data_IF_888719010545
#
_entry.id   IF_888719010545
#
_cell.length_a   1.000
_cell.length_b   1.000
_cell.length_c   1.000
_cell.angle_alpha   90.00
_cell.angle_beta   90.00
_cell.angle_gamma   90.00
#
_symmetry.space_group_name_H-M   'P 1'
#
loop_
_entity.id
_entity.type
_entity.pdbx_description
1 polymer ?
#
# COMPACT_ATOMS: atom_id res chain seq x y z
N UNK A 1 2.38 -34.42 19.70
CA UNK A 1 2.33 -34.12 18.03
C UNK A 1 0.52 -33.97 17.79
N UNK A 2 -0.15 -34.33 17.83
CA UNK A 2 -1.57 -34.12 17.10
C UNK A 2 -1.99 -32.81 17.96
N UNK A 3 -1.78 -31.82 18.86
CA UNK A 3 -1.90 -31.17 19.52
C UNK A 3 -2.32 -30.22 18.63
N UNK A 4 -0.85 -29.55 18.30
CA UNK A 4 0.09 -28.38 17.46
C UNK A 4 -0.22 -28.11 16.25
N UNK A 5 -0.75 -29.30 15.14
CA UNK A 5 -1.44 -28.86 14.07
C UNK A 5 -2.81 -28.55 14.17
N UNK A 6 -4.01 -28.53 15.38
CA UNK A 6 -5.17 -28.27 15.42
C UNK A 6 -4.78 -26.33 15.52
N UNK A 7 -4.05 -26.32 16.40
CA UNK A 7 -3.94 -24.67 16.98
C UNK A 7 -2.91 -23.94 15.87
N UNK A 8 -2.43 -23.89 14.26
CA UNK A 8 -2.34 -23.30 13.31
C UNK A 8 -3.76 -23.49 12.44
N UNK A 9 -4.14 -24.62 12.35
CA UNK A 9 -5.67 -24.42 11.60
C UNK A 9 -6.41 -23.46 12.21
N UNK A 10 -6.83 -23.03 13.33
CA UNK A 10 -7.77 -22.41 14.22
C UNK A 10 -7.43 -20.84 14.17
N UNK A 11 -5.59 -20.58 14.03
CA UNK A 11 -5.60 -19.22 13.90
C UNK A 11 -4.95 -18.63 12.15
N UNK A 12 -5.17 -19.55 10.98
CA UNK A 12 -5.29 -19.34 9.97
C UNK A 12 -7.25 -19.09 9.89
N UNK A 13 -8.17 -19.73 10.57
CA UNK A 13 -9.76 -20.10 9.91
C UNK A 13 -9.67 -18.52 10.66
N UNK A 14 -9.42 -17.94 12.12
CA UNK A 14 -9.36 -17.17 12.84
C UNK A 14 -9.16 -15.55 11.77
N UNK A 15 -7.68 -15.64 11.18
CA UNK A 15 -7.46 -14.73 10.37
C UNK A 15 -7.84 -14.50 9.28
N UNK A 16 -8.84 -15.41 8.40
CA UNK A 16 -9.53 -15.21 7.74
C UNK A 16 -11.04 -14.97 7.70
N UNK A 17 -11.28 -15.23 8.91
CA UNK A 17 -13.01 -14.36 9.76
C UNK A 17 -12.65 -13.11 9.87
N UNK A 18 -11.80 -12.81 11.00
CA UNK A 18 -11.29 -11.48 10.56
C UNK A 18 -11.26 -10.26 9.84
N UNK A 19 -10.49 -10.59 8.90
CA UNK A 19 -10.07 -10.66 7.74
C UNK A 19 -11.15 -10.39 6.64
N UNK A 20 -12.51 -11.38 6.99
CA UNK A 20 -13.86 -10.91 5.93
C UNK A 20 -14.21 -9.66 7.26
N UNK A 21 -14.72 -9.68 8.20
CA UNK A 21 -15.60 -8.91 9.17
C UNK A 21 -14.79 -7.92 9.05
N UNK A 22 -13.68 -7.56 9.24
CA UNK A 22 -12.67 -6.15 8.87
C UNK A 22 -13.54 -5.60 7.11
N UNK A 23 -13.71 -6.06 6.40
CA UNK A 23 -13.92 -5.66 4.95
C UNK A 23 -15.24 -5.36 5.02
N UNK A 24 -16.27 -6.33 5.74
CA UNK A 24 -17.68 -5.83 5.76
C UNK A 24 -17.84 -4.67 6.64
N UNK A 25 -17.15 -4.19 7.62
CA UNK A 25 -16.83 -3.12 8.25
C UNK A 25 -16.92 -1.76 7.74
N UNK A 26 -15.92 -1.95 7.00
CA UNK A 26 -15.22 -0.69 6.21
C UNK A 26 -16.08 -0.83 5.10
N UNK A 27 -16.91 -1.81 4.43
CA UNK A 27 -17.89 -1.25 3.61
C UNK A 27 -19.00 -0.90 3.99
N UNK A 28 -19.66 -1.33 4.97
CA UNK A 28 -20.79 -0.91 6.07
C UNK A 28 -20.32 0.48 6.24
N UNK A 29 -19.21 0.97 6.65
CA UNK A 29 -18.42 2.31 6.89
C UNK A 29 -18.69 3.39 5.71
N UNK A 30 -17.93 2.97 4.64
CA UNK A 30 -17.95 3.16 3.53
C UNK A 30 -19.00 4.34 2.98
N UNK A 31 -20.32 3.03 2.73
CA UNK A 31 -21.45 3.34 2.60
C UNK A 31 -22.24 4.17 3.46
N UNK A 32 -22.15 4.25 4.86
CA UNK A 32 -22.64 4.74 5.78
C UNK A 32 -22.44 6.40 5.22
N UNK A 33 -20.76 6.47 4.93
CA UNK A 33 -20.84 7.95 4.61
C UNK A 33 -20.78 8.56 3.31
N UNK A 34 -21.20 7.66 2.00
CA UNK A 34 -21.62 7.68 1.18
C UNK A 34 -23.08 8.07 0.89
N UNK A 35 -23.92 7.97 2.18
CA UNK A 35 -25.77 8.08 2.14
C UNK A 35 -25.53 9.01 2.77
N UNK A 36 -24.72 9.87 3.95
CA UNK A 36 -24.56 10.65 4.79
C UNK A 36 -24.59 12.37 3.95
N UNK A 37 -23.46 12.04 2.66
CA UNK A 37 -23.22 12.96 1.89
C UNK A 37 -24.24 13.16 1.31
N UNK A 38 -25.07 11.97 0.32
CA UNK A 38 -25.96 12.49 -0.51
C UNK A 38 -27.17 12.94 -0.14
N UNK A 39 -27.52 12.71 1.38
CA UNK A 39 -28.27 13.07 2.40
C UNK A 39 -28.62 14.57 2.92
N UNK A 40 -27.32 15.14 3.13
CA UNK A 40 -27.02 16.54 3.16
C UNK A 40 -26.57 17.30 1.66
N UNK A 41 -26.63 16.85 0.82
CA UNK A 41 -26.91 17.63 -0.50
C UNK A 41 -28.45 17.23 -1.15
N UNK A 42 -29.19 16.93 -0.33
CA UNK A 42 -30.96 16.63 -1.00
C UNK A 42 -31.59 17.87 0.02
N UNK A 43 -30.88 18.59 0.95
CA UNK A 43 -31.93 19.73 1.47
C UNK A 43 -31.04 21.35 1.73
N UNK A 44 -30.99 21.71 0.50
CA UNK A 44 -31.40 23.26 0.15
C UNK A 44 -31.67 23.69 -1.43
N UNK A 45 -33.32 24.23 -0.74
CA UNK A 45 -34.38 24.63 -1.80
C UNK A 45 -35.26 23.89 -2.09
N UNK A 46 -36.53 24.76 -0.71
CA UNK A 46 -37.96 25.21 -1.68
C UNK A 46 -38.87 25.68 -0.75
N UNK A 47 -38.50 27.78 -1.20
CA UNK A 47 -39.70 27.94 -0.62
C UNK A 47 -40.07 29.19 -1.71
N UNK A 48 -41.05 29.55 -2.49
CA UNK A 48 -41.31 30.17 -3.30
C UNK A 48 -41.21 31.77 -3.13
N UNK A 49 -41.07 32.88 -3.76
CA UNK A 49 -41.33 32.84 -4.93
C UNK A 49 -40.16 34.19 -5.91
N UNK A 50 -40.31 34.22 -7.16
CA UNK A 50 -41.56 34.89 -8.27
C UNK A 50 -40.82 34.67 -9.29
N UNK A 51 -41.73 34.65 -10.49
CA UNK A 51 -41.81 35.69 -11.38
C UNK A 51 -40.57 36.17 -12.49
N UNK A 52 -40.23 35.39 -13.40
CA UNK A 52 -40.33 35.20 -14.86
C UNK A 52 -40.06 33.82 -15.78
N UNK A 53 -40.03 34.22 -17.35
CA UNK A 53 -40.57 33.11 -18.04
C UNK A 53 -39.01 32.79 -19.19
N UNK A 54 -38.42 32.33 -20.09
CA UNK A 54 -37.69 31.63 -20.55
C UNK A 54 -36.72 31.67 -21.11
N UNK A 55 -35.85 30.74 -21.44
CA UNK A 55 -34.29 30.66 -22.82
C UNK A 55 -33.94 29.65 -22.18
N UNK A 56 -34.19 28.49 -22.80
CA UNK A 56 -33.41 26.94 -23.04
C UNK A 56 -32.00 27.14 -23.45
N UNK A 57 -30.89 26.14 -23.16
CA UNK A 57 -31.33 24.31 -23.76
C UNK A 57 -30.70 23.75 -22.49
N UNK A 58 -31.02 22.97 -22.51
CA UNK A 58 -31.15 21.28 -21.58
C UNK A 58 -29.78 20.95 -22.35
N UNK A 59 -28.71 20.62 -21.69
CA UNK A 59 -27.48 20.08 -22.25
C UNK A 59 -27.32 18.20 -21.53
N UNK A 60 -27.87 17.29 -22.50
CA UNK A 60 -27.94 16.16 -22.15
C UNK A 60 -26.06 15.48 -22.30
N UNK A 61 -26.03 15.58 -20.86
CA UNK A 61 -24.53 14.71 -20.99
C UNK A 61 -24.79 13.45 -21.51
N UNK A 62 -23.99 12.91 -22.42
CA UNK A 62 -24.15 11.36 -22.46
C UNK A 62 -22.84 11.29 -22.04
N UNK A 63 -22.32 9.66 -21.86
CA UNK A 63 -21.21 8.91 -21.27
C UNK A 63 -20.22 8.70 -22.66
N UNK A 64 -19.32 9.15 -23.00
CA UNK A 64 -18.39 8.22 -23.58
C UNK A 64 -17.00 8.37 -23.11
N UNK A 65 -16.86 7.11 -23.07
CA UNK A 65 -15.51 6.15 -23.39
C UNK A 65 -13.79 7.17 -22.85
N UNK A 66 -13.89 6.94 -21.79
CA UNK A 66 -11.93 6.17 -21.98
C UNK A 66 -11.37 5.41 -23.20
N UNK A 67 -10.64 6.45 -23.72
CA UNK A 67 -9.28 5.69 -24.60
C UNK A 67 -8.16 6.07 -24.56
N UNK A 68 -7.22 5.64 -24.40
CA UNK A 68 -6.06 5.02 -24.04
C UNK A 68 -5.02 6.15 -25.46
N UNK A 69 -4.47 7.01 -25.28
CA UNK A 69 -3.37 7.21 -25.97
C UNK A 69 -1.85 7.39 -25.17
N UNK A 70 -0.75 6.68 -26.08
CA UNK A 70 0.32 6.62 -25.44
C UNK A 70 0.83 8.42 -26.55
N UNK A 71 1.66 8.82 -25.48
CA UNK A 71 2.86 9.67 -26.15
C UNK A 71 4.21 8.80 -26.68
N UNK A 72 4.40 8.81 -27.26
CA UNK A 72 5.86 8.54 -28.12
C UNK A 72 6.20 9.80 -28.83
N UNK A 73 7.29 9.98 -27.69
CA UNK A 73 8.12 11.52 -28.62
C UNK A 73 8.65 10.78 -29.81
N UNK A 74 8.92 12.16 -30.55
CA UNK A 74 10.12 11.88 -31.53
C UNK A 74 10.57 13.35 -31.50
N UNK A 75 12.05 13.76 -32.30
CA UNK A 75 12.65 15.31 -32.03
C UNK A 75 12.50 15.52 -33.95
N UNK A 76 12.38 16.71 -33.98
CA UNK A 76 12.49 17.33 -35.35
C UNK A 76 12.05 17.90 -36.11
N UNK A 77 12.81 18.71 -36.47
CA UNK A 77 12.10 19.78 -38.02
C UNK A 77 10.83 20.77 -38.30
N UNK A 78 10.88 22.12 -38.79
CA UNK A 78 9.59 22.93 -38.39
C UNK A 78 10.02 24.97 -38.48
N UNK A 79 11.27 24.80 -39.15
CA UNK A 79 11.72 26.33 -39.14
C UNK A 79 10.36 27.03 -39.75
N UNK A 80 10.30 28.30 -39.88
CA UNK A 80 9.18 29.34 -40.83
C UNK A 80 7.72 29.06 -40.18
N UNK A 81 7.21 30.03 -39.19
CA UNK A 81 6.63 31.06 -39.87
C UNK A 81 6.64 32.17 -38.86
N UNK A 82 6.75 33.01 -39.17
CA UNK A 82 6.82 34.28 -38.08
C UNK A 82 5.35 35.02 -37.56
N UNK A 83 5.61 35.43 -36.23
CA UNK A 83 4.21 35.94 -35.39
C UNK A 83 5.23 36.84 -34.21
N UNK A 84 5.99 37.83 -34.48
CA UNK A 84 6.67 38.32 -33.94
C UNK A 84 6.04 39.42 -33.10
N UNK A 85 5.19 38.84 -31.62
CA UNK A 85 4.21 39.38 -30.75
C UNK A 85 5.63 40.47 -30.06
N UNK A 86 6.09 41.41 -30.63
CA UNK A 86 6.80 41.93 -29.75
C UNK A 86 6.07 42.98 -28.49
N UNK A 87 6.66 42.61 -27.32
CA UNK A 87 5.43 42.49 -26.18
C UNK A 87 6.41 44.09 -25.57
N UNK A 88 5.52 45.24 -26.10
CA UNK A 88 5.94 46.51 -26.08
C UNK A 88 6.12 46.72 -24.49
N UNK A 89 6.70 46.81 -23.64
CA UNK A 89 6.70 47.24 -22.08
C UNK A 89 6.64 48.79 -22.45
N UNK A 90 4.98 48.75 -21.51
CA UNK A 90 4.72 50.49 -21.30
C UNK A 90 5.59 50.80 -20.86
N UNK A 91 6.61 51.58 -20.97
CA UNK A 91 7.22 52.34 -19.93
C UNK A 91 7.83 53.58 -20.31
N UNK A 92 7.56 54.32 -20.90
CA UNK A 92 7.88 55.94 -21.70
C UNK A 92 6.38 56.37 -22.15
N UNK A 93 5.66 57.05 -21.52
CA UNK A 93 4.65 58.17 -22.14
C UNK A 93 4.37 59.21 -21.38
N UNK A 94 5.99 60.16 -21.00
CA UNK A 94 5.57 61.27 -20.71
C UNK A 94 6.87 62.13 -21.52
N UNK A 95 6.60 62.74 -22.46
CA UNK A 95 7.09 63.87 -23.02
C UNK A 95 6.28 64.60 -24.79
N UNK A 96 5.10 64.65 -24.61
CA UNK A 96 4.64 65.49 -25.70
C UNK A 96 3.91 66.64 -25.14
N UNK A 97 4.13 67.62 -24.67
CA UNK A 97 3.97 68.70 -24.64
C UNK A 97 5.33 69.75 -24.53
N UNK A 98 6.09 69.95 -25.86
CA UNK A 98 7.09 70.88 -25.68
C UNK A 98 6.28 72.13 -26.53
N UNK A 99 5.76 73.04 -26.25
CA UNK A 99 5.19 74.56 -26.62
C UNK A 99 6.57 74.95 -27.95
N UNK A 100 5.82 75.45 -29.10
CA UNK A 100 6.52 76.19 -30.07
C UNK A 100 7.84 77.06 -29.43
N UNK A 101 8.99 76.40 -29.29
CA UNK A 101 9.78 77.59 -29.21
C UNK A 101 10.48 77.93 -30.73
N UNK A 102 9.87 78.25 -31.67
CA UNK A 102 10.49 77.42 -32.68
C UNK A 102 9.89 78.87 -34.22
N UNK A 103 9.25 79.68 -33.67
CA UNK A 103 8.48 80.85 -33.97
C UNK A 103 7.72 82.60 -33.42
N UNK A 104 9.23 82.67 -32.83
CA UNK A 104 9.42 83.95 -32.15
C UNK A 104 10.43 85.03 -32.43
N UNK A 105 10.58 85.09 -33.96
CA UNK A 105 12.03 85.93 -33.89
C UNK A 105 11.38 86.92 -34.82
N UNK A 106 11.44 88.25 -33.93
CA UNK A 106 10.73 89.31 -34.12
C UNK A 106 9.76 89.74 -33.53
N UNK A 107 9.56 89.56 -32.02
CA UNK A 107 9.08 90.93 -31.48
C UNK A 107 9.50 90.94 -29.62
N UNK A 108 9.45 92.16 -29.24
CA UNK A 108 9.64 92.81 -27.86
C UNK A 108 10.23 91.87 -26.82
N UNK A 109 11.66 91.82 -26.45
CA UNK A 109 11.98 91.07 -25.25
C UNK A 109 11.49 91.76 -23.94
N UNK A 110 10.09 92.43 -23.67
CA UNK A 110 8.99 93.08 -22.77
C UNK A 110 8.16 91.77 -22.68
N UNK A 111 7.58 91.19 -23.40
CA UNK A 111 6.27 90.26 -22.98
C UNK A 111 6.88 88.75 -22.41
N UNK A 112 8.40 88.21 -22.57
CA UNK A 112 8.74 87.42 -22.27
C UNK A 112 8.35 87.28 -20.38
N UNK A 113 9.21 88.58 -19.63
CA UNK A 113 8.93 88.78 -18.29
C UNK A 113 7.68 89.06 -17.85
N UNK A 114 6.53 89.17 -18.93
CA UNK A 114 4.86 89.15 -18.29
C UNK A 114 4.34 87.87 -18.27
N UNK A 115 5.33 87.05 -19.70
CA UNK A 115 4.42 85.61 -19.94
C UNK A 115 5.13 85.35 -18.42
N UNK A 116 6.25 84.95 -18.24
CA UNK A 116 6.88 84.35 -16.89
C UNK A 116 5.93 85.15 -15.21
N UNK A 117 6.07 86.08 -15.41
CA UNK A 117 4.92 86.55 -14.18
C UNK A 117 3.65 85.93 -14.30
N UNK A 118 3.13 85.92 -15.55
CA UNK A 118 1.25 85.74 -15.47
C UNK A 118 1.48 83.79 -15.29
N UNK A 119 2.37 82.97 -15.87
CA UNK A 119 2.54 81.72 -15.51
C UNK A 119 3.13 81.42 -14.31
N UNK A 120 3.86 82.48 -13.03
CA UNK A 120 4.02 82.29 -11.82
C UNK A 120 2.44 82.70 -11.25
N UNK A 121 2.21 83.95 -11.72
CA UNK A 121 0.44 84.37 -11.29
C UNK A 121 -0.34 83.18 -11.17
N UNK A 122 -0.47 82.64 -12.01
CA UNK A 122 -1.36 81.74 -12.32
C UNK A 122 -0.97 80.24 -11.69
N UNK A 123 0.52 79.77 -11.58
CA UNK A 123 0.31 78.77 -10.31
C UNK A 123 0.69 79.49 -8.60
N UNK A 124 0.72 80.02 -8.76
CA UNK A 124 0.75 80.74 -7.30
C UNK A 124 -0.67 80.90 -7.02
N UNK A 125 -1.45 81.59 -7.78
CA UNK A 125 -2.99 81.64 -7.71
C UNK A 125 -3.98 80.47 -7.53
N UNK A 126 -3.50 79.56 -8.16
CA UNK A 126 -3.98 78.28 -8.03
C UNK A 126 -3.05 76.76 -7.29
N UNK A 127 -2.76 77.17 -5.96
CA UNK A 127 -2.09 75.91 -5.22
C UNK A 127 -2.79 74.66 -5.64
N UNK A 128 -3.67 74.51 -6.03
CA UNK A 128 -4.88 73.08 -5.87
C UNK A 128 -4.31 72.72 -7.25
N UNK A 129 -3.34 72.98 -8.15
CA UNK A 129 -3.12 72.37 -9.27
C UNK A 129 -1.74 71.69 -8.77
N UNK A 130 -0.77 72.34 -8.48
CA UNK A 130 0.67 71.54 -7.94
C UNK A 130 0.21 70.74 -6.67
N UNK A 131 -0.82 71.05 -6.16
CA UNK A 131 -1.00 69.75 -4.87
C UNK A 131 -2.12 68.54 -5.62
N UNK A 132 -2.93 68.82 -6.48
CA UNK A 132 -3.22 67.63 -7.64
C UNK A 132 -2.09 67.16 -8.16
N UNK A 133 -1.38 67.96 -9.09
CA UNK A 133 -0.28 66.90 -9.34
C UNK A 133 1.16 66.54 -8.68
N UNK A 134 1.07 66.80 -7.35
CA UNK A 134 1.97 65.98 -6.44
C UNK A 134 1.37 64.79 -6.03
N UNK A 135 -0.22 65.00 -5.46
CA UNK A 135 -0.80 63.76 -5.49
C UNK A 135 -1.12 62.87 -6.69
N UNK A 136 -1.28 63.12 -7.75
CA UNK A 136 -0.95 62.03 -8.59
C UNK A 136 0.38 61.51 -8.91
N UNK A 137 1.24 61.98 -8.57
CA UNK A 137 2.63 61.57 -8.75
C UNK A 137 2.56 60.17 -7.51
N UNK A 138 2.53 60.65 -6.32
CA UNK A 138 2.20 59.76 -5.38
C UNK A 138 1.70 58.96 -5.44
N UNK A 139 0.28 58.77 -5.86
CA UNK A 139 -0.40 57.33 -6.57
C UNK A 139 -0.28 56.68 -7.21
N UNK A 140 0.79 57.45 -8.72
CA UNK A 140 1.37 56.82 -9.33
C UNK A 140 2.44 55.90 -8.67
N UNK A 141 3.33 56.42 -7.95
CA UNK A 141 4.54 55.99 -7.24
C UNK A 141 3.81 54.62 -6.53
N UNK A 142 2.91 54.50 -5.83
CA UNK A 142 2.00 53.30 -5.49
C UNK A 142 1.59 52.37 -5.73
N UNK A 143 0.99 52.91 -7.30
CA UNK A 143 0.87 51.81 -8.10
C UNK A 143 1.87 50.89 -8.58
N UNK A 144 2.88 51.84 -9.18
CA UNK A 144 4.27 51.43 -9.64
C UNK A 144 4.76 50.33 -8.53
N UNK A 145 5.03 50.80 -7.08
CA UNK A 145 5.63 49.59 -6.37
C UNK A 145 4.27 47.96 -6.08
N UNK A 146 3.10 48.77 -5.82
CA UNK A 146 2.32 47.82 -6.00
C UNK A 146 2.24 46.56 -7.09
N UNK A 147 2.60 47.35 -8.46
CA UNK A 147 2.22 46.20 -9.77
C UNK A 147 4.01 45.45 -9.38
N UNK A 148 4.80 46.18 -9.31
CA UNK A 148 6.62 45.68 -8.99
C UNK A 148 6.52 44.16 -7.38
N UNK A 149 5.56 44.37 -7.03
CA UNK A 149 5.33 43.71 -5.83
C UNK A 149 4.51 42.40 -6.42
N UNK A 150 3.15 42.46 -7.07
CA UNK A 150 2.77 41.24 -7.21
C UNK A 150 3.59 40.93 -8.84
N UNK A 151 4.48 41.39 -9.24
CA UNK A 151 5.24 40.99 -10.68
C UNK A 151 6.46 39.85 -9.63
N UNK A 152 6.85 39.99 -8.72
CA UNK A 152 7.49 39.36 -7.91
C UNK A 152 6.22 38.14 -7.57
N UNK A 153 5.35 38.48 -6.93
CA UNK A 153 5.06 37.39 -6.35
C UNK A 153 4.31 36.38 -7.51
N UNK A 154 3.47 37.03 -8.49
CA UNK A 154 3.64 36.05 -9.66
C UNK A 154 5.20 35.10 -10.37
N UNK A 155 6.27 35.79 -9.68
CA UNK A 155 7.60 34.85 -10.35
C UNK A 155 7.62 33.68 -9.43
N UNK A 156 7.25 34.33 -8.25
CA UNK A 156 7.68 32.95 -7.00
C UNK A 156 6.54 31.65 -7.07
N UNK A 157 4.93 32.30 -7.32
CA UNK A 157 4.01 31.54 -7.81
C UNK A 157 4.65 30.54 -9.38
N UNK A 158 5.00 30.93 -10.06
CA UNK A 158 5.44 30.14 -11.02
C UNK A 158 6.58 29.25 -10.88
N UNK A 159 7.90 29.79 -10.24
CA UNK A 159 8.40 28.92 -9.73
C UNK A 159 8.21 28.03 -8.95
N UNK A 160 7.43 28.24 -8.63
CA UNK A 160 6.45 27.16 -7.29
C UNK A 160 5.78 26.26 -8.19
N UNK A 161 4.97 26.61 -9.05
CA UNK A 161 4.20 25.74 -9.62
C UNK A 161 5.47 24.94 -10.33
N UNK A 162 5.81 25.56 -10.56
CA UNK A 162 6.90 24.38 -11.76
C UNK A 162 7.68 23.07 -10.45
N UNK A 163 8.37 23.63 -9.87
CA UNK A 163 8.62 22.83 -8.87
C UNK A 163 7.40 21.56 -8.23
N UNK A 164 6.64 21.89 -8.03
CA UNK A 164 5.48 20.94 -7.52
C UNK A 164 4.82 20.25 -8.60
N UNK A 165 5.20 20.57 -9.77
CA UNK A 165 5.08 19.60 -11.28
C UNK A 165 6.04 19.18 -11.51
N UNK A 166 7.41 18.89 -11.50
CA UNK A 166 8.35 18.34 -11.66
C UNK A 166 8.10 17.09 -10.01
N UNK A 167 8.04 17.61 -8.79
CA UNK A 167 8.01 16.81 -7.56
C UNK A 167 6.87 15.85 -8.35
N UNK A 168 5.34 16.05 -8.83
CA UNK A 168 4.46 15.45 -9.25
C UNK A 168 4.82 14.39 -10.37
N UNK A 169 5.80 14.66 -11.20
CA UNK A 169 6.23 13.49 -11.97
C UNK A 169 7.09 12.59 -11.60
N UNK A 170 8.10 12.83 -10.65
CA UNK A 170 8.66 11.98 -9.45
C UNK A 170 7.93 11.00 -9.00
N UNK A 171 6.68 11.66 -8.45
CA UNK A 171 5.86 10.90 -7.39
C UNK A 171 5.30 9.95 -8.36
N UNK A 172 5.02 9.96 -9.82
CA UNK A 172 4.24 9.07 -10.74
C UNK A 172 5.10 8.46 -11.18
N UNK A 173 6.73 8.31 -11.36
CA UNK A 173 7.69 7.57 -11.41
C UNK A 173 7.72 6.57 -10.79
N UNK A 174 7.81 6.62 -9.47
CA UNK A 174 7.94 6.56 -7.89
C UNK A 174 6.71 5.27 -8.26
N UNK A 175 5.75 6.07 -8.06
CA UNK A 175 4.26 4.99 -8.04
C UNK A 175 4.43 3.75 -9.32
N UNK A 176 4.88 4.34 -10.14
CA UNK A 176 4.68 3.30 -11.62
C UNK A 176 5.57 2.19 -10.94
N UNK A 177 7.52 2.31 -10.42
CA UNK A 177 7.91 1.53 -9.82
C UNK A 177 7.77 0.33 -8.85
N UNK A 178 6.45 1.08 -7.88
CA UNK A 178 6.07 0.34 -6.61
C UNK A 178 5.14 -0.72 -7.45
N UNK A 179 4.05 -0.27 -8.62
CA UNK A 179 3.28 -0.95 -9.26
C UNK A 179 3.64 -2.24 -9.77
N UNK A 180 5.18 -2.09 -10.30
CA UNK A 180 5.75 -2.99 -10.87
C UNK A 180 6.30 -4.05 -9.83
N UNK A 181 6.48 -3.52 -9.25
CA UNK A 181 7.26 -4.66 -7.73
C UNK A 181 6.01 -5.20 -7.31
N UNK A 182 4.82 -4.71 -6.86
CA UNK A 182 4.07 -5.29 -6.54
C UNK A 182 3.39 -6.70 -7.31
N UNK A 183 2.87 -5.98 -8.54
CA UNK A 183 2.89 -7.06 -9.51
C UNK A 183 3.72 -8.42 -9.58
N UNK A 184 5.24 -8.38 -9.71
CA UNK A 184 6.25 -8.98 -9.63
C UNK A 184 5.83 -10.17 -8.17
N UNK A 185 5.70 -9.49 -7.45
CA UNK A 185 5.46 -10.24 -5.81
C UNK A 185 4.51 -10.71 -5.81
N UNK A 186 3.32 -10.40 -6.43
CA UNK A 186 1.77 -11.40 -6.84
C UNK A 186 1.92 -12.58 -7.82
N UNK A 187 3.06 -12.31 -8.92
CA UNK A 187 3.39 -13.47 -9.58
C UNK A 187 4.00 -14.59 -8.87
N UNK A 188 4.98 -14.30 -8.05
CA UNK A 188 5.59 -15.27 -7.11
C UNK A 188 5.13 -15.59 -6.16
N UNK A 189 3.74 -15.01 -5.29
CA UNK A 189 3.24 -15.75 -4.69
C UNK A 189 2.40 -16.65 -4.96
N UNK A 190 1.39 -16.42 -6.39
CA UNK A 190 0.62 -17.30 -7.22
C UNK A 190 1.50 -18.50 -7.47
N UNK A 191 2.77 -18.68 -8.10
CA UNK A 191 3.63 -20.10 -8.54
C UNK A 191 3.57 -20.68 -6.98
N UNK A 192 4.18 -19.39 -5.77
CA UNK A 192 4.76 -20.79 -4.38
C UNK A 192 3.21 -21.40 -4.23
N UNK A 193 1.93 -20.48 -4.55
CA UNK A 193 0.91 -21.27 -4.07
C UNK A 193 0.91 -22.56 -4.80
N UNK A 194 0.82 -22.53 -6.28
CA UNK A 194 0.48 -23.79 -6.66
C UNK A 194 1.64 -24.83 -6.42
N UNK A 195 2.85 -24.40 -6.37
CA UNK A 195 4.00 -25.53 -5.45
C UNK A 195 3.31 -26.14 -4.44
N UNK A 196 3.02 -25.16 -4.02
CA UNK A 196 2.43 -25.79 -2.67
C UNK A 196 1.25 -26.62 -2.59
N UNK A 197 0.39 -25.95 -3.58
CA UNK A 197 -0.73 -27.41 -3.89
C UNK A 197 -0.39 -28.32 -3.89
N UNK A 198 0.72 -28.67 -4.89
CA UNK A 198 1.42 -29.81 -5.29
C UNK A 198 1.99 -30.70 -4.62
N UNK A 199 3.08 -29.64 -3.68
CA UNK A 199 3.44 -30.65 -2.31
C UNK A 199 2.63 -31.40 -1.30
N UNK A 200 1.32 -30.41 -1.41
CA UNK A 200 0.09 -31.04 -0.69
C UNK A 200 -0.75 -32.10 -0.95
N UNK A 201 -0.71 -32.36 -2.21
CA UNK A 201 -1.10 -33.15 -2.85
C UNK A 201 -0.42 -34.67 -3.05
N UNK A 202 0.85 -34.20 -3.51
CA UNK A 202 1.62 -35.60 -3.44
C UNK A 202 2.13 -36.04 -2.00
N UNK A 203 2.28 -35.37 -1.24
CA UNK A 203 2.15 -35.52 0.46
C UNK A 203 1.17 -36.71 0.66
N UNK A 204 -0.19 -36.29 0.29
CA UNK A 204 -1.39 -37.14 0.59
C UNK A 204 -1.67 -38.36 -0.28
N UNK A 205 -1.17 -38.50 -1.79
CA UNK A 205 -0.40 -39.84 -2.63
C UNK A 205 -0.24 -40.38 -1.95
N UNK A 206 1.44 -40.22 -0.96
CA UNK A 206 2.54 -41.15 -0.32
C UNK A 206 1.72 -41.86 1.07
N UNK A 207 0.96 -40.81 1.90
CA UNK A 207 0.47 -41.69 2.76
C UNK A 207 -0.50 -42.72 2.80
N UNK A 208 -1.27 -42.50 1.61
CA UNK A 208 -2.30 -43.68 0.38
C UNK A 208 -1.58 -44.83 0.13
N UNK A 209 -0.07 -44.46 -0.26
CA UNK A 209 0.36 -45.76 -0.96
C UNK A 209 1.37 -46.37 0.57
N UNK A 210 1.95 -45.14 1.35
CA UNK A 210 2.10 -46.17 2.63
C UNK A 210 0.96 -46.87 3.42
N UNK A 211 -0.60 -46.53 3.89
CA UNK A 211 -1.12 -47.17 3.77
C UNK A 211 -1.58 -48.71 2.90
N UNK A 212 -1.29 -49.09 1.92
CA UNK A 212 -1.55 -49.89 1.20
C UNK A 212 -0.51 -50.99 1.27
N UNK A 213 0.82 -50.20 1.05
CA UNK A 213 1.68 -51.27 1.58
C UNK A 213 2.01 -51.74 3.19
N UNK A 214 1.33 -50.97 4.34
CA UNK A 214 1.46 -51.38 5.14
C UNK A 214 0.33 -52.59 5.07
N UNK A 215 -1.23 -51.98 4.79
CA UNK A 215 -2.22 -53.67 4.68
C UNK A 215 -1.62 -54.80 4.05
N UNK A 216 -1.49 -54.65 2.73
CA UNK A 216 -0.33 -55.89 1.85
C UNK A 216 1.00 -56.51 2.74
N UNK A 217 1.38 -56.29 3.68
CA UNK A 217 2.77 -56.62 4.75
C UNK A 217 2.07 -57.24 5.74
N UNK A 218 0.65 -56.75 5.91
CA UNK A 218 -0.07 -57.28 7.17
C UNK A 218 -0.77 -58.86 6.53
N UNK A 219 -0.99 -58.47 5.55
CA UNK A 219 -2.02 -59.72 4.26
C UNK A 219 -0.54 -61.03 4.63
N UNK A 220 0.87 -60.25 3.89
CA UNK A 220 1.65 -61.46 3.38
C UNK A 220 2.05 -62.10 5.03
N UNK A 221 2.45 -61.06 6.08
CA UNK A 221 2.58 -61.90 7.32
C UNK A 221 1.43 -62.82 7.75
N UNK A 222 0.23 -62.23 8.08
CA UNK A 222 -0.56 -63.28 8.28
C UNK A 222 -1.11 -65.10 7.00
N UNK A 223 -0.36 -64.60 5.93
CA UNK A 223 -0.12 -65.78 4.85
C UNK A 223 0.78 -67.11 5.54
N UNK A 224 1.73 -65.89 5.73
CA UNK A 224 3.37 -67.13 6.56
C UNK A 224 3.39 -67.86 7.59
N UNK A 225 2.50 -66.72 8.79
CA UNK A 225 2.16 -67.49 9.92
C UNK A 225 0.44 -68.54 9.47
N UNK A 226 0.15 -68.32 9.03
CA UNK A 226 -0.70 -69.92 8.43
C UNK A 226 -0.05 -71.18 8.25
N UNK A 227 0.99 -71.03 7.24
CA UNK A 227 1.95 -71.73 6.82
C UNK A 227 3.14 -72.24 7.80
N UNK A 228 2.92 -71.32 8.61
CA UNK A 228 4.27 -71.68 9.66
C UNK A 228 3.74 -72.93 10.68
N UNK A 229 2.10 -72.12 10.94
CA UNK A 229 1.29 -72.96 11.63
C UNK A 229 1.08 -74.49 11.37
N UNK A 230 0.71 -74.50 10.21
CA UNK A 230 0.47 -76.05 8.97
C UNK A 230 1.81 -76.71 9.63
N UNK A 231 2.49 -76.30 8.93
CA UNK A 231 3.74 -77.06 9.03
C UNK A 231 4.48 -77.31 10.28
N UNK A 232 4.04 -76.96 11.51
CA UNK A 232 4.25 -77.28 12.87
C UNK A 232 2.78 -78.28 13.16
N UNK A 233 2.22 -78.03 12.88
CA UNK A 233 1.00 -79.35 12.88
C UNK A 233 1.45 -80.71 12.39
N UNK A 234 1.92 -80.69 10.62
CA UNK A 234 2.10 -81.62 10.62
C UNK A 234 3.73 -82.41 11.26
N UNK A 235 4.36 -81.44 11.22
CA UNK A 235 5.98 -82.08 12.59
C UNK A 235 5.00 -82.67 13.82
N UNK A 236 4.68 -81.83 14.75
CA UNK A 236 3.39 -82.46 15.80
C UNK A 236 3.41 -84.02 15.32
N UNK A 237 2.78 -84.01 14.23
CA UNK A 237 2.34 -85.48 14.14
C UNK A 237 2.62 -86.68 13.81
N UNK A 238 3.92 -86.39 12.92
CA UNK A 238 5.04 -87.05 12.91
C UNK A 238 5.81 -87.52 14.54
N UNK A 239 6.08 -86.19 15.07
CA UNK A 239 6.38 -86.64 16.30
C UNK A 239 5.67 -87.54 17.58
N UNK A 240 4.36 -87.46 17.28
CA UNK A 240 3.40 -87.94 18.42
C UNK A 240 3.42 -89.47 18.14
N UNK A 241 3.54 -90.18 16.80
CA UNK A 241 3.94 -91.28 16.21
C UNK A 241 5.03 -92.34 17.13
N UNK A 242 5.72 -91.72 17.48
CA UNK A 242 7.16 -92.29 18.31
C UNK A 242 7.13 -92.88 19.65
N UNK A 243 6.35 -93.69 19.93
CA UNK A 243 6.43 -94.02 21.39
C UNK A 243 5.51 -95.93 21.14
N UNK A 244 5.83 -96.38 20.82
CA UNK A 244 5.20 -98.01 20.60
C UNK A 244 6.87 -98.92 19.82
N UNK A 245 6.65 -99.59 20.96
CA UNK A 245 7.52 -100.93 21.01
C UNK A 245 9.66 -101.03 20.88
N UNK A 246 9.80 -102.21 21.22
CA UNK A 246 11.46 -102.17 21.83
C UNK A 246 11.98 -103.12 20.68
N UNK A 247 13.08 -103.14 20.00
CA UNK A 247 14.32 -103.99 20.13
C UNK A 247 14.46 -105.29 18.91
N UNK A 248 15.93 -105.67 18.74
CA UNK A 248 16.38 -106.79 18.43
C UNK A 248 16.12 -107.05 17.19
N UNK A 249 17.06 -107.05 15.87
CA UNK A 249 18.21 -107.70 16.25
C UNK A 249 19.13 -107.68 15.21
N UNK A 250 20.43 -107.64 15.71
CA UNK A 250 21.64 -106.96 15.06
C UNK A 250 22.03 -107.73 13.68
N UNK A 251 22.64 -107.16 12.60
CA UNK A 251 23.72 -107.91 12.06
C UNK A 251 23.02 -108.67 10.81
N UNK A 252 23.07 -108.40 9.83
CA UNK A 252 23.43 -108.69 8.29
C UNK A 252 23.75 -107.92 7.21
N UNK A 253 24.90 -107.80 6.85
CA UNK A 253 25.96 -106.71 6.00
C UNK A 253 25.68 -107.28 4.82
N UNK A 254 25.34 -105.45 4.17
CA UNK A 254 25.28 -104.53 2.53
C UNK A 254 25.37 -105.73 1.69
N UNK A 255 24.06 -104.97 0.83
CA UNK A 255 24.20 -104.84 -0.09
C UNK A 255 22.55 -103.75 -1.19
N UNK A 256 22.71 -102.32 -0.73
CA UNK A 256 21.90 -101.58 -1.14
C UNK A 256 22.15 -100.08 -1.44
N UNK A 257 23.55 -99.91 -1.04
CA UNK A 257 23.59 -98.64 -1.16
C UNK A 257 24.15 -97.71 -2.42
N UNK A 258 23.50 -98.78 -3.46
CA UNK A 258 23.93 -97.94 -4.68
C UNK A 258 23.33 -98.05 -6.22
N UNK A 259 21.64 -98.55 -6.03
CA UNK A 259 20.63 -98.51 -6.98
C UNK A 259 19.93 -97.27 -7.07
N UNK A 260 19.83 -96.64 -5.63
CA UNK A 260 18.71 -95.37 -5.86
C UNK A 260 19.29 -93.65 -6.15
N UNK A 261 20.59 -93.71 -6.30
CA UNK A 261 21.43 -92.12 -6.69
C UNK A 261 21.50 -92.23 -8.23
N UNK A 262 21.07 -93.25 -9.49
CA UNK A 262 21.29 -92.75 -10.59
C UNK A 262 19.28 -92.57 -11.28
N UNK A 263 18.92 -91.70 -11.86
CA UNK A 263 17.94 -90.99 -12.03
C UNK A 263 16.88 -90.24 -11.42
N UNK A 264 17.64 -88.87 -11.22
CA UNK A 264 17.29 -87.43 -11.31
C UNK A 264 17.70 -86.47 -11.70
N UNK A 265 19.01 -85.96 -12.28
CA UNK A 265 19.81 -85.26 -12.85
C UNK A 265 19.31 -84.77 -13.74
N UNK A 266 18.57 -83.95 -13.37
CA UNK A 266 18.02 -82.33 -14.24
C UNK A 266 17.56 -81.44 -13.16
N UNK A 267 19.24 -80.66 -12.83
CA UNK A 267 19.57 -79.26 -12.35
C UNK A 267 18.93 -78.43 -11.25
N UNK A 268 19.84 -78.99 -9.97
CA UNK A 268 19.93 -78.04 -8.93
C UNK A 268 21.30 -78.65 -8.37
N UNK A 269 22.41 -77.45 -8.67
CA UNK A 269 23.08 -77.12 -7.54
C UNK A 269 24.56 -78.13 -7.21
N UNK A 270 25.77 -77.54 -7.42
CA UNK A 270 27.01 -76.90 -5.97
C UNK A 270 27.65 -75.74 -6.50
N UNK A 271 28.34 -75.23 -5.69
CA UNK A 271 28.87 -74.14 -5.39
C UNK A 271 28.66 -72.76 -5.71
N UNK A 272 27.65 -72.65 -4.36
CA UNK A 272 28.06 -71.55 -3.54
C UNK A 272 27.40 -71.11 -1.98
N UNK A 273 27.68 -72.05 -1.09
CA UNK A 273 27.01 -71.62 -0.02
C UNK A 273 27.59 -71.96 1.21
N UNK A 274 28.59 -70.99 0.78
CA UNK A 274 30.07 -70.87 2.02
C UNK A 274 30.33 -69.06 1.88
N UNK A 275 30.20 -68.30 0.65
CA UNK A 275 30.53 -67.08 0.94
C UNK A 275 29.50 -66.01 0.18
N UNK A 276 27.97 -66.39 -0.09
CA UNK A 276 26.53 -65.75 -0.01
C UNK A 276 26.27 -64.72 1.19
N UNK A 277 26.05 -65.56 2.09
CA UNK A 277 25.68 -64.88 3.41
C UNK A 277 26.27 -64.08 4.29
N UNK A 278 27.37 -64.15 4.04
CA UNK A 278 28.44 -63.64 4.80
C UNK A 278 28.74 -61.92 3.72
N UNK A 279 28.67 -62.02 2.76
CA UNK A 279 28.76 -60.84 1.74
C UNK A 279 27.24 -60.04 2.09
N UNK A 280 25.99 -60.55 2.24
CA UNK A 280 24.45 -60.16 2.26
C UNK A 280 24.79 -59.34 3.47
N UNK A 281 24.83 -60.21 4.81
CA UNK A 281 24.69 -59.15 5.76
C UNK A 281 26.52 -58.69 6.22
N UNK A 282 27.33 -58.41 5.35
CA UNK A 282 28.33 -57.28 5.76
C UNK A 282 27.66 -56.06 4.77
N UNK A 283 27.32 -56.10 3.64
CA UNK A 283 26.52 -55.13 2.75
C UNK A 283 24.98 -54.19 3.68
N UNK A 284 24.48 -55.34 4.48
CA UNK A 284 23.57 -54.96 4.93
C UNK A 284 23.72 -53.89 6.64
N UNK A 285 24.83 -54.45 7.21
CA UNK A 285 25.51 -53.80 8.23
C UNK A 285 26.48 -52.21 8.04
N UNK A 286 26.77 -52.67 6.31
CA UNK A 286 27.32 -51.00 6.02
C UNK A 286 25.77 -49.91 5.62
N UNK A 287 25.31 -50.36 5.20
CA UNK A 287 23.91 -49.99 5.25
C UNK A 287 23.16 -49.31 6.07
N UNK A 288 23.38 -49.77 7.38
CA UNK A 288 22.71 -49.71 8.70
C UNK A 288 24.19 -48.52 9.73
N UNK A 289 25.00 -48.31 9.42
CA UNK A 289 26.57 -47.95 9.66
C UNK A 289 25.95 -46.24 8.58
N UNK A 290 25.64 -46.38 7.99
CA UNK A 290 25.60 -45.63 6.76
C UNK A 290 24.04 -44.69 7.23
N UNK A 291 22.97 -45.20 7.71
CA UNK A 291 21.57 -44.82 8.46
C UNK A 291 22.13 -44.28 9.72
N UNK A 292 22.93 -44.65 10.20
CA UNK A 292 23.07 -44.13 12.01
C UNK A 292 23.71 -42.77 11.38
N UNK A 293 25.02 -42.72 10.43
CA UNK A 293 25.60 -41.39 10.33
C UNK A 293 24.43 -40.20 9.74
N UNK A 294 23.41 -40.98 8.76
CA UNK A 294 22.68 -39.85 8.50
C UNK A 294 21.44 -39.54 9.57
N UNK A 295 21.08 -40.32 10.39
CA UNK A 295 20.04 -39.86 11.33
C UNK A 295 21.24 -38.94 12.54
N UNK A 296 21.93 -38.98 12.69
CA UNK A 296 23.12 -38.40 13.18
C UNK A 296 23.46 -36.89 12.79
N UNK A 297 23.27 -36.85 11.39
CA UNK A 297 23.35 -35.56 10.60
C UNK A 297 22.00 -34.63 10.56
N UNK A 298 20.74 -35.70 10.49
CA UNK A 298 19.72 -34.91 10.62
C UNK A 298 19.44 -34.65 11.81
N UNK A 299 19.48 -35.19 13.22
CA UNK A 299 19.80 -34.63 14.50
C UNK A 299 20.57 -33.41 14.54
N UNK A 300 21.42 -33.23 13.96
CA UNK A 300 22.37 -32.04 14.11
C UNK A 300 21.62 -30.79 12.99
N UNK A 301 21.41 -30.82 11.89
CA UNK A 301 20.49 -30.03 11.00
C UNK A 301 19.23 -29.76 11.97
N UNK A 302 18.30 -30.61 12.56
CA UNK A 302 17.32 -30.00 13.14
C UNK A 302 17.84 -29.12 14.74
N UNK A 303 19.04 -29.28 15.67
CA UNK A 303 19.15 -28.38 16.41
C UNK A 303 19.41 -27.05 15.36
N UNK A 304 20.29 -26.81 14.89
CA UNK A 304 20.57 -25.81 14.17
C UNK A 304 19.42 -25.31 13.69
N UNK A 305 18.23 -25.94 12.47
CA UNK A 305 17.25 -25.11 12.23
C UNK A 305 16.09 -24.79 13.20
N UNK A 306 16.33 -25.51 14.41
CA UNK A 306 15.27 -24.90 15.98
C UNK A 306 16.03 -23.75 16.96
N UNK A 307 17.44 -24.04 16.18
CA UNK A 307 17.74 -22.48 17.01
C UNK A 307 18.23 -20.89 16.24
N UNK A 308 18.05 -21.20 14.86
CA UNK A 308 17.63 -20.35 14.00
C UNK A 308 15.94 -20.08 13.84
N UNK A 309 15.07 -20.25 14.33
CA UNK A 309 13.69 -20.45 14.69
C UNK A 309 13.60 -19.76 15.69
N UNK A 310 14.22 -20.06 17.16
CA UNK A 310 14.31 -19.37 18.20
C UNK A 310 14.95 -17.44 18.04
N UNK A 311 15.96 -17.46 16.80
CA UNK A 311 16.45 -16.59 16.92
C UNK A 311 15.56 -15.35 16.38
N UNK A 312 14.71 -16.29 15.04
CA UNK A 312 13.77 -15.00 14.37
C UNK A 312 12.49 -14.56 14.75
N UNK A 313 12.01 -15.74 16.08
CA UNK A 313 10.70 -15.24 16.99
C UNK A 313 11.78 -14.37 17.83
N UNK A 314 12.30 -14.35 18.24
CA UNK A 314 12.95 -13.29 19.06
C UNK A 314 13.21 -12.08 18.42
N UNK A 315 13.63 -11.67 17.03
CA UNK A 315 13.68 -10.51 16.30
C UNK A 315 11.93 -10.34 16.08
N UNK A 316 10.95 -11.18 15.85
CA UNK A 316 10.23 -10.40 15.19
C UNK A 316 9.14 -9.95 16.65
N UNK A 317 9.51 -10.42 17.78
CA UNK A 317 9.03 -10.35 19.03
C UNK A 317 9.61 -8.95 19.55
N UNK A 318 10.69 -8.34 18.73
CA UNK A 318 11.47 -7.05 19.41
C UNK A 318 10.96 -6.40 18.59
N UNK A 319 10.77 -6.65 17.25
CA UNK A 319 10.42 -5.30 16.25
C UNK A 319 8.59 -5.18 16.28
N UNK A 320 7.92 -6.33 16.98
CA UNK A 320 6.07 -6.18 16.96
C UNK A 320 6.02 -5.02 18.41
N UNK A 321 7.09 -5.65 19.61
CA UNK A 321 6.77 -4.58 20.57
C UNK A 321 7.53 -2.73 19.94
N UNK A 322 8.03 -2.99 19.14
CA UNK A 322 8.86 -1.59 18.57
C UNK A 322 7.89 -0.44 18.10
N UNK A 323 7.20 -1.61 16.89
CA UNK A 323 6.04 -1.12 16.39
C UNK A 323 4.79 -0.81 16.99
N UNK A 324 4.78 -1.53 18.19
CA UNK A 324 3.59 -0.74 19.36
C UNK A 324 3.84 -0.15 19.84
N UNK A 325 5.08 0.31 20.44
CA UNK A 325 5.64 1.39 21.06
C UNK A 325 5.38 2.60 20.43
N UNK A 326 5.84 2.78 19.29
CA UNK A 326 5.72 3.98 18.24
C UNK A 326 4.02 4.39 18.06
N UNK A 327 3.64 3.11 17.87
CA UNK A 327 2.02 3.75 17.54
C UNK A 327 1.35 3.91 18.76
N UNK A 328 1.65 3.94 19.80
CA UNK A 328 1.14 4.47 21.17
C UNK A 328 1.49 5.30 21.32
N UNK A 329 2.91 5.85 21.01
CA UNK A 329 3.78 7.05 20.83
C UNK A 329 2.85 8.27 19.74
N UNK A 330 2.25 7.35 18.84
CA UNK A 330 1.90 8.47 17.69
C UNK A 330 0.54 8.86 17.95
N UNK A 331 -0.15 7.78 18.84
CA UNK A 331 -1.61 8.38 19.49
C UNK A 331 -1.49 8.96 20.49
N UNK A 332 -0.63 9.13 21.02
CA UNK A 332 -0.12 10.16 22.15
C UNK A 332 -0.23 11.45 21.61
N UNK A 333 0.42 11.54 20.89
CA UNK A 333 0.95 13.32 20.09
C UNK A 333 -0.25 13.34 19.16
N UNK A 334 -1.24 12.88 18.58
CA UNK A 334 -2.32 13.37 17.99
C UNK A 334 -3.53 13.54 19.48
N UNK A 335 -3.60 12.88 20.38
CA UNK A 335 -4.78 13.18 21.03
C UNK A 335 -4.16 14.16 21.81
N UNK A 336 -2.91 14.70 22.43
CA UNK A 336 -2.48 15.43 22.77
C UNK A 336 -2.67 16.90 21.88
N UNK A 337 -2.48 16.92 20.91
CA UNK A 337 -2.94 18.09 19.67
C UNK A 337 -4.33 18.06 19.19
N UNK A 338 -5.18 17.48 19.28
CA UNK A 338 -6.83 17.90 19.63
C UNK A 338 -7.13 18.42 20.68
N UNK A 339 -6.56 17.76 22.06
CA UNK A 339 -6.35 18.38 22.94
C UNK A 339 -6.27 19.95 23.35
N UNK A 340 -5.07 20.55 22.79
CA UNK A 340 -4.77 21.87 22.56
C UNK A 340 -5.68 22.38 21.49
N UNK A 341 -5.88 21.60 20.28
CA UNK A 341 -6.93 22.47 19.21
C UNK A 341 -7.83 22.74 20.23
N UNK A 342 -8.76 21.83 20.94
CA UNK A 342 -10.31 22.44 21.61
C UNK A 342 -10.00 23.20 22.89
N UNK A 343 -8.51 23.57 23.39
CA UNK A 343 -8.65 24.65 24.23
C UNK A 343 -8.60 25.93 23.28
N UNK A 344 -7.71 26.18 22.15
CA UNK A 344 -8.18 27.03 21.47
C UNK A 344 -9.55 27.41 20.71
N UNK A 345 -9.87 26.40 20.53
CA UNK A 345 -11.89 26.98 20.42
C UNK A 345 -12.44 27.42 21.18
N UNK A 346 -12.67 26.47 22.27
CA UNK A 346 -12.93 27.28 23.75
C UNK A 346 -12.50 28.47 24.40
N UNK A 347 -10.90 28.55 24.13
CA UNK A 347 -10.88 30.25 24.49
C UNK A 347 -11.23 31.50 22.94
N UNK A 348 -11.18 30.95 22.14
CA UNK A 348 -11.83 31.75 20.81
C UNK A 348 -13.53 32.01 20.98
N UNK A 349 -14.43 31.08 21.39
CA UNK A 349 -15.65 30.85 21.80
C UNK A 349 -15.68 31.95 23.06
N UNK A 350 -14.97 31.91 23.96
CA UNK A 350 -14.97 33.00 25.42
C UNK A 350 -14.69 34.65 24.55
N UNK A 351 -13.34 34.36 23.92
CA UNK A 351 -13.61 35.77 23.17
C UNK A 351 -14.81 36.73 22.26
N UNK A 352 -15.41 35.60 21.56
CA UNK A 352 -16.29 35.48 21.09
C UNK A 352 -17.36 36.18 22.04
N UNK A 353 -18.07 35.84 23.10
CA UNK A 353 -18.95 36.01 24.01
C UNK A 353 -18.63 36.94 24.85
N UNK A 354 -17.30 37.43 25.03
CA UNK A 354 -17.29 38.49 25.48
C UNK A 354 -17.17 39.89 24.63
N UNK A 355 -17.03 39.75 23.35
CA UNK A 355 -17.13 40.74 22.34
C UNK A 355 -19.07 41.26 21.75
N UNK A 356 -19.36 40.26 22.22
CA UNK A 356 -20.41 40.18 22.11
C UNK A 356 -21.58 40.99 23.32
N UNK A 357 -20.95 40.85 24.58
CA UNK A 357 -21.55 41.61 25.86
C UNK A 357 -21.33 42.78 25.47
N UNK A 358 -19.57 43.16 25.10
CA UNK A 358 -19.54 44.47 24.65
C UNK A 358 -20.23 45.24 23.47
N UNK A 359 -20.68 44.39 22.96
CA UNK A 359 -21.67 44.95 21.52
C UNK A 359 -23.31 45.51 22.73
N UNK A 360 -23.22 44.01 23.49
CA UNK A 360 -24.63 44.84 23.93
C UNK A 360 -25.33 46.10 24.85
N UNK A 361 -23.68 46.41 25.55
CA UNK A 361 -23.45 47.46 26.33
C UNK A 361 -23.24 48.46 25.62
N UNK A 362 -23.34 49.23 24.37
CA UNK A 362 -23.55 49.97 23.12
C UNK A 362 -24.99 50.08 23.00
N UNK A 363 -25.73 51.19 24.16
CA UNK A 363 -26.73 52.11 23.45
C UNK A 363 -26.37 52.75 22.78
N UNK A 364 -27.07 53.54 21.41
CA UNK A 364 -26.84 54.92 20.63
C UNK A 364 -28.15 55.63 20.90
N UNK A 365 -27.91 56.87 21.14
CA UNK A 365 -29.17 57.83 20.92
C UNK A 365 -28.93 58.52 19.70
N UNK A 366 -29.93 58.36 18.66
CA UNK A 366 -30.07 59.23 17.49
C UNK A 366 -31.27 59.95 17.33
N UNK A 367 -30.26 61.08 16.89
CA UNK A 367 -31.25 62.28 16.93
C UNK A 367 -31.63 62.91 15.60
N UNK A 368 -32.71 62.32 15.52
CA UNK A 368 -33.74 62.64 14.29
C UNK A 368 -34.25 64.10 13.89
N UNK A 369 -33.48 65.02 12.60
CA UNK A 369 -34.31 65.87 12.06
C UNK A 369 -35.63 66.59 12.34
N UNK A 370 -36.33 65.57 12.99
CA UNK A 370 -37.37 65.67 13.18
C UNK A 370 -37.76 66.34 15.00
N UNK A 371 -36.30 66.02 15.86
CA UNK A 371 -36.22 66.69 17.04
C UNK A 371 -36.95 65.59 17.93
N UNK A 372 -36.94 64.34 17.61
CA UNK A 372 -36.65 63.09 18.37
C UNK A 372 -35.94 62.73 18.36
N UNK A 373 -35.30 62.03 19.72
CA UNK A 373 -34.21 61.03 19.96
C UNK A 373 -34.73 59.80 20.23
N UNK A 374 -34.19 58.78 19.46
CA UNK A 374 -34.66 57.16 19.49
C UNK A 374 -33.35 56.35 20.07
N UNK A 375 -33.61 56.11 21.12
CA UNK A 375 -32.44 54.90 21.97
C UNK A 375 -32.04 53.81 20.90
N UNK A 376 -31.09 53.13 20.60
CA UNK A 376 -31.10 52.15 19.69
C UNK A 376 -30.24 51.52 20.94
N UNK A 377 -31.04 50.08 21.09
CA UNK A 377 -30.07 48.81 22.15
C UNK A 377 -30.29 47.49 21.14
N UNK A 378 -29.06 46.50 21.16
CA UNK A 378 -29.50 45.54 20.82
C UNK A 378 -30.47 44.58 21.94
N UNK A 379 -31.41 44.19 20.99
CA UNK A 379 -32.33 43.25 21.89
C UNK A 379 -31.69 42.22 22.28
N UNK A 380 -31.86 41.84 23.37
CA UNK A 380 -31.33 39.92 24.07
C UNK A 380 -31.52 39.26 23.72
#
# INVERSE_FOLDING_TARGET
MIIVIGDVVNVTRVSRELGLKLKEELISYLMRNHLRMVSKGSHRGLTESDGMPPTHPTYRLTNKMFEKRRFKGDRSLGSRLGLGIAILRSGELISWIVPNKALMIEYGATEDAQMEEYLIEIVVGNPDIEEAAANRSVEEQKQKTAIAALETDISSVRAETKRLNDEAEEMLKAKANIGSEITEKQRKFSLLEAEYCTVCQTVELLKQAVANLLLRLKEKRLHYGNISEELNLKVQKQQGMGSAEEEIFLDKENKNAAHWMQMSSENMGDENTERCGDLDLKSAKMKLDELEIKKLQIIEDRVEAQQLLEQMNSKIQSTASALVEMAVKALENEYNSVKADKAGELEYLQSLEARIDQLKNLSYIINCRCGNEYKVELAN
#
